data_IF_965370690735
#
_entry.id   IF_965370690735
#
_cell.length_a   1.000
_cell.length_b   1.000
_cell.length_c   1.000
_cell.angle_alpha   90.00
_cell.angle_beta   90.00
_cell.angle_gamma   90.00
#
_symmetry.space_group_name_H-M   'P 1'
#
loop_
_entity.id
_entity.type
_entity.pdbx_description
1 polymer ?
#
# COMPACT_ATOMS: atom_id res chain seq x y z
N UNK A 1 -14.03 -12.05 15.68
CA UNK A 1 -12.90 -11.04 15.46
C UNK A 1 -12.56 -10.11 15.38
N UNK A 2 -13.42 -9.09 14.58
CA UNK A 2 -12.63 -8.75 13.73
C UNK A 2 -11.54 -7.54 14.31
N UNK A 3 -10.60 -7.62 13.38
CA UNK A 3 -9.43 -6.91 13.52
C UNK A 3 -9.00 -5.99 12.36
N UNK A 4 -10.14 -4.57 13.23
CA UNK A 4 -9.71 -3.50 12.43
C UNK A 4 -8.90 -2.68 12.32
N UNK A 5 -7.65 -2.80 11.58
CA UNK A 5 -6.51 -2.33 11.52
C UNK A 5 -7.19 -0.88 11.47
N UNK A 6 -6.71 0.30 12.12
CA UNK A 6 -6.74 1.64 11.83
C UNK A 6 -5.91 2.10 10.67
N UNK A 7 -6.65 3.48 9.58
CA UNK A 7 -6.00 3.87 8.72
C UNK A 7 -4.50 4.35 9.31
N UNK A 8 -4.43 4.77 10.55
CA UNK A 8 -2.97 5.45 10.98
C UNK A 8 -2.02 4.11 11.06
N UNK A 9 -2.31 3.05 11.74
CA UNK A 9 -1.55 1.99 11.83
C UNK A 9 -1.40 1.12 10.35
N UNK A 10 -2.08 1.34 9.18
CA UNK A 10 -1.85 0.48 8.35
C UNK A 10 -1.18 1.34 7.44
N UNK A 11 -1.14 2.53 7.42
CA UNK A 11 -0.08 3.97 7.02
C UNK A 11 1.57 3.13 7.97
N UNK A 12 1.68 2.88 9.13
CA UNK A 12 2.93 2.88 9.88
C UNK A 12 3.34 1.60 9.18
N UNK A 13 2.83 0.77 8.91
CA UNK A 13 2.89 -0.77 8.61
C UNK A 13 3.72 -0.56 7.13
N UNK A 14 2.51 -0.02 6.12
CA UNK A 14 3.44 0.28 4.97
C UNK A 14 4.82 1.01 4.74
N UNK A 15 4.68 2.28 5.23
CA UNK A 15 5.93 2.77 5.45
C UNK A 15 6.93 2.00 6.49
N UNK A 16 6.96 1.26 7.12
CA UNK A 16 8.04 0.15 7.53
C UNK A 16 8.49 -0.78 6.66
N UNK A 17 7.51 -1.18 5.54
CA UNK A 17 7.98 -1.73 4.45
C UNK A 17 8.66 -1.29 3.15
N UNK A 18 8.47 -0.12 2.94
CA UNK A 18 8.90 1.13 1.99
C UNK A 18 10.45 1.44 2.41
N UNK A 19 10.58 1.62 4.36
CA UNK A 19 12.18 1.55 4.56
C UNK A 19 13.13 0.40 4.33
N UNK A 20 12.36 -0.51 4.68
CA UNK A 20 12.94 -1.73 4.57
C UNK A 20 13.39 -2.00 3.24
N UNK A 21 12.85 -1.51 2.17
CA UNK A 21 13.24 -2.07 0.93
C UNK A 21 13.85 -0.99 0.37
N UNK A 22 14.01 0.20 0.59
CA UNK A 22 14.66 1.38 0.31
C UNK A 22 16.23 1.01 1.08
N UNK A 23 16.17 0.94 2.47
CA UNK A 23 17.44 0.54 2.69
C UNK A 23 18.19 -0.99 2.10
N UNK A 24 17.70 -1.76 1.16
CA UNK A 24 18.03 -2.91 0.68
C UNK A 24 18.86 -1.92 -0.65
N UNK A 25 18.85 -0.91 -0.88
CA UNK A 25 19.36 -0.01 -2.82
C UNK A 25 18.39 -0.57 -3.91
N UNK A 26 16.91 0.28 -3.76
CA UNK A 26 16.38 0.14 -4.78
C UNK A 26 16.42 0.48 -6.21
N UNK A 27 16.06 -0.04 -7.12
CA UNK A 27 15.82 0.49 -8.65
C UNK A 27 14.52 0.17 -8.63
N UNK A 28 13.64 0.60 -10.36
CA UNK A 28 12.74 0.96 -10.54
C UNK A 28 11.98 -0.30 -10.59
N UNK A 29 12.73 -1.21 -10.56
CA UNK A 29 12.26 -2.54 -10.41
C UNK A 29 11.28 -3.49 -9.65
N UNK A 30 11.61 -2.84 -8.52
CA UNK A 30 11.31 -3.65 -6.74
C UNK A 30 9.88 -2.23 -6.50
N UNK A 31 9.48 -1.17 -7.18
CA UNK A 31 8.21 -0.91 -7.36
C UNK A 31 7.30 -1.87 -7.41
N UNK A 32 7.30 -2.77 -8.44
CA UNK A 32 6.49 -3.74 -8.94
C UNK A 32 6.32 -4.70 -7.82
N UNK A 33 7.67 -5.20 -7.12
CA UNK A 33 7.24 -6.03 -6.21
C UNK A 33 6.57 -5.60 -4.64
N UNK A 34 7.42 -4.66 -4.72
CA UNK A 34 6.04 -3.64 -3.43
C UNK A 34 4.59 -3.39 -3.89
N UNK A 35 4.29 -3.06 -5.14
CA UNK A 35 3.16 -2.96 -5.73
C UNK A 35 2.67 -4.42 -5.53
N UNK A 36 3.13 -5.57 -5.59
CA UNK A 36 2.78 -6.77 -5.38
C UNK A 36 2.31 -7.25 -3.79
N UNK A 37 3.15 -6.60 -3.24
CA UNK A 37 2.54 -6.80 -1.35
C UNK A 37 1.57 -5.69 -0.91
N UNK A 38 1.55 -4.51 -1.39
CA UNK A 38 0.31 -3.83 -1.39
C UNK A 38 -1.06 -4.62 -1.89
N UNK A 39 -1.17 -4.83 -2.97
CA UNK A 39 -2.23 -5.77 -3.57
C UNK A 39 -2.63 -7.04 -2.90
N UNK A 40 -1.44 -7.83 -2.59
CA UNK A 40 -1.48 -8.97 -1.90
C UNK A 40 -2.00 -9.00 -0.10
N UNK A 41 -1.85 -7.60 0.32
CA UNK A 41 -2.12 -7.05 1.75
C UNK A 41 -3.47 -6.45 1.45
N UNK A 42 -3.93 -5.96 0.05
CA UNK A 42 -5.23 -5.83 -0.09
C UNK A 42 -5.89 -6.64 -0.61
N UNK A 43 -6.04 -8.05 -1.13
CA UNK A 43 -6.11 -9.09 -1.02
C UNK A 43 -6.33 -10.19 -0.29
N UNK A 44 -5.16 -10.16 0.48
CA UNK A 44 -5.60 -11.44 1.14
C UNK A 44 -6.21 -11.16 2.78
N UNK A 45 -6.74 -10.07 3.26
CA UNK A 45 -7.46 -9.98 4.49
C UNK A 45 -9.12 -9.27 4.49
N UNK A 46 -9.83 -10.73 4.46
CA UNK A 46 -11.02 -10.53 4.72
C UNK A 46 -11.36 -9.08 5.38
N UNK A 47 -12.36 -8.81 4.62
CA UNK A 47 -13.48 -7.46 5.05
C UNK A 47 -12.50 -6.30 4.89
N UNK A 48 -12.02 -5.39 4.35
CA UNK A 48 -11.03 -4.38 4.21
C UNK A 48 -11.56 -3.62 5.47
N UNK A 49 -10.58 -3.77 6.19
CA UNK A 49 -11.20 -3.42 8.10
C UNK A 49 -11.38 -2.15 8.14
N UNK A 50 -11.30 -0.91 7.32
CA UNK A 50 -12.07 0.50 7.77
C UNK A 50 -11.83 1.19 6.05
N UNK A 51 -13.29 2.10 5.82
CA UNK A 51 -13.23 2.49 4.51
C UNK A 51 -12.61 3.00 3.44
N UNK A 52 -10.92 3.46 4.08
CA UNK A 52 -9.92 3.81 3.53
C UNK A 52 -9.21 2.48 2.77
N UNK A 53 -8.65 1.45 3.38
CA UNK A 53 -9.05 0.11 2.41
C UNK A 53 -10.00 -0.13 1.25
N UNK A 54 -11.09 -0.20 1.73
CA UNK A 54 -12.29 -0.28 0.81
C UNK A 54 -12.15 0.12 -0.29
N UNK A 55 -12.18 1.77 -0.25
CA UNK A 55 -11.81 2.66 -1.18
C UNK A 55 -10.91 2.14 -2.31
N UNK A 56 -9.30 1.77 -1.95
CA UNK A 56 -8.15 1.66 -2.24
C UNK A 56 -8.71 -0.21 -3.41
N UNK A 57 -9.10 -1.10 -2.59
CA UNK A 57 -9.58 -2.13 -3.06
C UNK A 57 -10.40 -1.74 -4.13
N UNK A 58 -11.15 -1.38 -4.29
CA UNK A 58 -12.41 -0.59 -5.55
C UNK A 58 -11.44 -0.16 -6.49
N UNK A 59 -10.52 1.20 -6.38
CA UNK A 59 -9.73 2.26 -7.31
C UNK A 59 -8.97 0.69 -8.07
N UNK A 60 -8.19 0.14 -7.27
CA UNK A 60 -7.35 -1.05 -7.61
C UNK A 60 -8.19 -2.17 -8.48
N UNK A 61 -9.21 -2.37 -8.15
CA UNK A 61 -9.87 -3.37 -9.41
C UNK A 61 -10.42 -2.99 -10.70
N UNK A 62 -10.79 -1.74 -10.26
CA UNK A 62 -11.24 -0.43 -11.79
C UNK A 62 -9.66 -0.76 -12.64
N UNK A 63 -8.44 -0.02 -12.41
CA UNK A 63 -7.38 -0.09 -12.59
C UNK A 63 -6.61 -0.91 -13.74
N UNK A 64 -6.25 -0.70 -14.93
CA UNK A 64 -5.49 -1.54 -15.32
C UNK A 64 -4.07 -1.24 -15.21
N UNK A 65 -3.41 -1.96 -15.66
CA UNK A 65 -2.01 -2.09 -15.25
C UNK A 65 -0.82 -1.06 -14.75
N UNK A 66 -1.23 0.04 -15.81
CA UNK A 66 -0.44 0.96 -15.49
C UNK A 66 -0.94 1.87 -14.78
N UNK A 67 -2.22 1.70 -14.43
CA UNK A 67 -2.86 2.50 -13.42
C UNK A 67 -2.57 2.42 -12.10
N UNK A 68 -2.40 0.59 -12.15
CA UNK A 68 -1.82 0.30 -10.97
C UNK A 68 -0.78 0.21 -10.46
N UNK A 69 0.43 0.94 -11.50
CA UNK A 69 1.66 1.33 -10.96
C UNK A 69 1.42 2.31 -10.31
N UNK A 70 0.52 3.71 -11.27
CA UNK A 70 0.49 5.02 -10.80
C UNK A 70 0.08 4.50 -9.16
N UNK A 71 -0.92 4.26 -9.09
CA UNK A 71 -1.76 4.23 -7.70
C UNK A 71 -0.98 3.26 -6.63
N UNK A 72 0.17 2.63 -6.87
CA UNK A 72 1.02 2.09 -6.12
C UNK A 72 1.76 3.71 -5.90
N UNK A 73 2.55 4.32 -6.74
CA UNK A 73 3.40 5.04 -6.41
C UNK A 73 2.79 6.20 -5.83
N UNK A 74 1.75 6.75 -6.02
CA UNK A 74 0.89 7.38 -5.37
C UNK A 74 0.35 7.23 -3.64
N UNK A 75 0.39 5.67 -3.37
CA UNK A 75 0.08 5.08 -1.85
C UNK A 75 1.58 5.65 -1.50
N UNK A 76 2.54 4.86 -1.80
CA UNK A 76 4.29 5.24 -1.49
C UNK A 76 4.38 6.65 -1.27
N UNK A 77 3.90 7.65 -1.82
CA UNK A 77 4.47 8.86 -1.90
C UNK A 77 3.59 9.60 -0.80
N UNK A 78 2.68 8.89 -0.36
CA UNK A 78 1.62 9.25 0.19
C UNK A 78 1.91 8.68 1.97
N UNK A 79 2.52 7.43 1.87
CA UNK A 79 2.97 7.32 3.05
C UNK A 79 3.94 7.67 3.57
N UNK A 80 4.76 7.57 2.87
CA UNK A 80 6.26 8.60 2.96
C UNK A 80 6.26 9.92 3.45
N UNK A 81 5.51 10.69 3.10
CA UNK A 81 5.41 11.95 3.47
C UNK A 81 4.65 12.25 4.55
N UNK A 82 3.74 11.06 5.38
CA UNK A 82 2.84 11.17 6.40
C UNK A 82 3.46 10.90 7.58
N UNK A 83 5.01 10.72 7.56
CA UNK A 83 6.00 10.95 8.66
C UNK A 83 7.35 12.20 8.83
N UNK A 84 6.95 13.20 8.15
CA UNK A 84 7.73 14.02 8.09
C UNK A 84 6.97 15.53 9.04
N UNK A 85 6.47 14.86 9.73
CA UNK A 85 5.73 15.81 10.88
C UNK A 85 5.48 15.37 12.40
#
# INVERSE_FOLDING_TARGET
MELSVSWHQWKKMLHQAVNVAEFVGVSDEHINELACRIGDFLANKIDPGNREQRLLNELWNEAGEDEKKVLTRLIIRMVDKTESI
#
